data_IF_755726084991
#
_entry.id   IF_755726084991
#
_cell.length_a   1.000
_cell.length_b   1.000
_cell.length_c   1.000
_cell.angle_alpha   90.00
_cell.angle_beta   90.00
_cell.angle_gamma   90.00
#
_symmetry.space_group_name_H-M   'P 1'
#
loop_
_entity.id
_entity.type
_entity.pdbx_description
1 polymer ?
#
# COMPACT_ATOMS: atom_id res chain seq x y z
N UNK A 1 -3.39 -42.57 -16.89
CA UNK A 1 -4.27 -42.79 -15.56
C UNK A 1 -3.77 -41.67 -14.34
N UNK A 2 -4.40 -40.68 -14.89
CA UNK A 2 -3.73 -39.38 -14.05
C UNK A 2 -3.65 -39.27 -12.61
N UNK A 3 -2.83 -39.20 -11.50
CA UNK A 3 -3.19 -39.17 -10.41
C UNK A 3 -3.54 -37.79 -10.36
N UNK A 4 -4.68 -37.23 -9.88
CA UNK A 4 -5.42 -36.67 -9.18
C UNK A 4 -4.74 -36.11 -7.58
N UNK A 5 -4.00 -34.95 -7.71
CA UNK A 5 -3.47 -34.33 -6.79
C UNK A 5 -4.83 -33.78 -6.05
N UNK A 6 -6.03 -34.30 -5.26
CA UNK A 6 -6.79 -33.63 -4.59
C UNK A 6 -6.09 -32.98 -3.48
N UNK A 7 -5.43 -31.82 -3.78
CA UNK A 7 -5.13 -30.74 -2.88
C UNK A 7 -6.61 -29.90 -2.16
N UNK A 8 -7.06 -30.60 -0.68
CA UNK A 8 -7.73 -30.09 -0.45
C UNK A 8 -7.90 -29.03 0.35
N UNK A 9 -8.26 -28.06 -0.47
CA UNK A 9 -8.24 -26.77 0.00
C UNK A 9 -9.65 -26.94 1.48
N UNK A 10 -8.63 -26.18 2.41
CA UNK A 10 -9.12 -26.02 3.75
C UNK A 10 -10.34 -25.21 3.59
N UNK A 11 -11.19 -25.67 4.86
CA UNK A 11 -12.63 -24.59 4.65
C UNK A 11 -12.39 -23.35 4.97
N UNK A 12 -12.79 -22.33 4.43
CA UNK A 12 -12.23 -20.86 4.77
C UNK A 12 -13.45 -20.92 6.17
N UNK A 13 -12.88 -21.26 7.14
CA UNK A 13 -13.57 -20.66 8.56
C UNK A 13 -13.31 -21.58 9.70
N UNK A 14 -11.59 -22.30 9.66
CA UNK A 14 -11.94 -23.70 10.55
C UNK A 14 -10.43 -22.51 10.90
N UNK A 15 -10.47 -21.43 12.16
CA UNK A 15 -9.26 -21.28 12.47
C UNK A 15 -8.49 -23.04 13.09
N UNK A 16 -7.01 -23.22 12.71
CA UNK A 16 -6.44 -24.22 12.68
C UNK A 16 -6.96 -24.07 14.35
N UNK A 17 -6.40 -25.55 14.88
CA UNK A 17 -7.34 -26.28 16.64
C UNK A 17 -6.28 -26.08 17.20
N UNK A 18 -4.75 -25.69 16.79
CA UNK A 18 -3.84 -25.36 17.76
C UNK A 18 -3.75 -23.82 18.24
N UNK A 19 -4.12 -23.25 18.91
CA UNK A 19 -3.57 -21.98 19.21
C UNK A 19 -1.97 -21.81 18.88
N UNK A 20 -1.07 -22.33 19.14
CA UNK A 20 0.64 -22.18 18.85
C UNK A 20 0.44 -21.82 18.15
N UNK A 21 0.05 -22.58 16.78
CA UNK A 21 -0.30 -21.86 15.56
C UNK A 21 -0.27 -20.63 15.01
N UNK A 22 -0.87 -19.69 16.21
CA UNK A 22 -0.94 -18.24 15.94
C UNK A 22 0.03 -17.91 16.34
N UNK A 23 0.92 -18.09 17.54
CA UNK A 23 2.00 -17.51 18.09
C UNK A 23 3.26 -17.31 16.96
N UNK A 24 2.92 -17.14 16.15
CA UNK A 24 3.84 -16.94 14.69
C UNK A 24 4.72 -15.15 15.59
N UNK A 25 5.75 -15.06 15.15
CA UNK A 25 6.17 -13.72 15.27
C UNK A 25 5.34 -12.43 15.17
N UNK A 26 4.74 -12.70 13.89
CA UNK A 26 4.08 -12.02 12.89
C UNK A 26 2.43 -11.94 13.45
N UNK A 27 1.69 -12.58 14.29
CA UNK A 27 0.14 -12.62 14.97
C UNK A 27 1.20 -12.05 16.16
N UNK A 28 1.93 -12.11 16.49
CA UNK A 28 2.02 -11.19 18.08
C UNK A 28 2.64 -9.69 18.14
N UNK A 29 2.63 -9.50 16.77
CA UNK A 29 2.92 -8.28 16.00
C UNK A 29 1.86 -7.39 15.80
N UNK A 30 1.21 -8.39 15.28
CA UNK A 30 -0.86 -8.07 14.59
C UNK A 30 -1.27 -7.89 16.04
N UNK A 31 -1.09 -8.38 16.95
CA UNK A 31 -1.96 -8.35 18.31
C UNK A 31 -1.67 -6.91 19.26
N UNK A 32 0.02 -6.72 18.77
CA UNK A 32 0.69 -5.68 19.39
C UNK A 32 -0.03 -4.13 19.12
N UNK A 33 -0.40 -4.51 17.85
CA UNK A 33 -0.85 -3.23 16.79
C UNK A 33 -2.19 -2.85 16.72
N UNK A 34 -2.87 -3.95 18.21
CA UNK A 34 -4.57 -3.72 18.70
C UNK A 34 -5.41 -4.59 16.93
N UNK A 35 -4.44 -4.91 16.43
CA UNK A 35 -5.32 -6.16 15.37
C UNK A 35 -6.23 -7.00 15.66
N UNK A 36 -7.65 -6.99 15.42
CA UNK A 36 -7.80 -8.35 16.23
C UNK A 36 -7.60 -10.15 15.48
N UNK A 37 -7.87 -9.72 14.31
CA UNK A 37 -6.94 -10.59 13.49
C UNK A 37 -5.45 -10.53 12.98
N UNK A 38 -5.06 -11.93 12.74
CA UNK A 38 -3.17 -11.48 11.71
C UNK A 38 -3.63 -10.71 10.47
N UNK A 39 -2.87 -10.11 10.33
CA UNK A 39 -2.85 -9.21 8.60
C UNK A 39 -2.19 -10.53 7.58
N UNK A 40 -3.51 -10.67 6.96
CA UNK A 40 -3.28 -11.49 6.12
C UNK A 40 -2.88 -10.78 4.86
N UNK A 41 -2.09 -10.39 4.16
CA UNK A 41 -1.79 -10.16 2.66
C UNK A 41 -2.91 -10.82 1.67
N UNK A 42 -3.61 -10.40 1.37
CA UNK A 42 -5.21 -10.67 0.51
C UNK A 42 -6.18 -10.78 1.03
N UNK A 43 -6.77 -10.87 2.07
CA UNK A 43 -8.28 -11.13 3.15
C UNK A 43 -8.06 -9.22 3.12
N UNK A 44 -9.96 -9.31 3.22
CA UNK A 44 -10.68 -8.29 3.50
C UNK A 44 -10.24 -7.39 4.70
N UNK A 45 -10.13 -6.03 4.39
CA UNK A 45 -10.14 -5.13 5.36
C UNK A 45 -10.85 -4.78 6.41
N UNK A 46 -10.93 -5.62 7.67
CA UNK A 46 -12.02 -5.26 8.77
C UNK A 46 -12.49 -3.87 8.98
N UNK A 47 -12.11 -2.95 8.40
CA UNK A 47 -12.40 -1.34 8.48
C UNK A 47 -12.05 -0.47 6.98
N UNK A 48 -12.66 -1.02 5.78
CA UNK A 48 -12.25 -0.76 4.90
C UNK A 48 -12.54 0.83 4.49
N UNK A 49 -13.68 1.33 5.28
CA UNK A 49 -14.11 2.99 5.38
C UNK A 49 -12.53 3.48 6.07
N UNK A 50 -11.93 3.56 6.74
CA UNK A 50 -11.26 3.87 7.53
C UNK A 50 -9.28 3.65 6.36
N UNK A 51 -9.24 2.47 6.17
CA UNK A 51 -8.59 2.21 5.06
C UNK A 51 -8.02 3.65 3.71
N UNK A 52 -10.02 3.56 2.98
CA UNK A 52 -9.89 4.10 2.00
C UNK A 52 -9.54 5.75 2.40
N UNK A 53 -10.09 6.46 3.12
CA UNK A 53 -10.02 7.70 3.96
C UNK A 53 -8.40 7.91 4.07
N UNK A 54 -7.60 7.11 4.44
CA UNK A 54 -6.17 6.91 4.63
C UNK A 54 -5.36 6.86 3.51
N UNK A 55 -5.95 5.96 2.58
CA UNK A 55 -5.42 6.27 0.88
C UNK A 55 -5.23 7.62 0.16
N UNK A 56 -6.86 8.47 0.27
CA UNK A 56 -7.56 9.45 -0.50
C UNK A 56 -6.13 10.44 0.08
N UNK A 57 -5.87 10.69 1.54
CA UNK A 57 -5.00 11.08 1.98
C UNK A 57 -3.38 11.46 1.51
N UNK A 58 -2.83 9.99 1.06
CA UNK A 58 -1.64 10.04 0.68
C UNK A 58 -1.91 9.85 -1.33
N UNK A 59 -2.84 9.58 -1.69
CA UNK A 59 -3.10 9.88 -3.19
C UNK A 59 -2.55 11.49 -3.33
N UNK A 60 -3.63 12.08 -2.41
CA UNK A 60 -3.07 13.54 -2.82
C UNK A 60 -1.84 14.32 -2.19
N UNK A 61 -0.93 13.68 -1.72
CA UNK A 61 0.24 14.44 -1.17
C UNK A 61 1.29 13.54 -2.42
N UNK A 62 0.45 12.66 -3.02
CA UNK A 62 1.46 12.13 -4.27
C UNK A 62 1.02 12.67 -5.46
N UNK A 63 -0.10 13.41 -5.61
CA UNK A 63 -0.60 14.30 -6.66
C UNK A 63 0.09 15.69 -6.50
N UNK A 64 0.36 15.89 -5.57
CA UNK A 64 0.90 17.69 -4.83
C UNK A 64 2.50 17.60 -5.45
N UNK A 65 3.05 16.38 -4.82
CA UNK A 65 4.84 16.07 -5.29
C UNK A 65 4.74 16.46 -6.57
N UNK A 66 3.98 15.13 -7.42
CA UNK A 66 4.45 15.25 -8.71
C UNK A 66 3.62 16.61 -9.76
N UNK A 67 2.65 17.50 -9.12
CA UNK A 67 2.50 18.55 -9.37
C UNK A 67 3.66 19.59 -9.40
N UNK A 68 4.39 19.65 -8.01
CA UNK A 68 5.83 20.35 -7.53
C UNK A 68 7.18 19.72 -8.71
N UNK A 69 7.36 18.56 -8.67
CA UNK A 69 8.28 18.23 -9.63
C UNK A 69 8.24 19.08 -11.33
N UNK A 70 6.84 18.79 -11.91
CA UNK A 70 6.68 18.99 -13.36
C UNK A 70 6.97 20.64 -12.73
N UNK A 71 5.99 21.51 -12.05
CA UNK A 71 5.93 22.63 -12.33
C UNK A 71 7.06 23.59 -12.01
N UNK A 72 8.25 22.94 -10.79
CA UNK A 72 9.36 23.42 -10.69
C UNK A 72 10.74 22.92 -11.92
N UNK A 73 10.05 22.06 -12.58
CA UNK A 73 10.66 21.90 -13.91
C UNK A 73 10.55 23.28 -14.92
N UNK A 74 9.37 23.25 -15.36
CA UNK A 74 8.69 23.99 -16.25
C UNK A 74 9.56 25.65 -15.69
N UNK A 75 9.36 25.70 -14.27
CA UNK A 75 9.79 27.40 -13.39
C UNK A 75 11.00 27.28 -13.92
N UNK A 76 11.75 26.70 -13.83
CA UNK A 76 13.21 26.58 -13.94
C UNK A 76 13.30 26.92 -15.59
N UNK A 77 13.25 26.17 -16.39
CA UNK A 77 13.39 25.89 -17.84
C UNK A 77 12.64 27.53 -18.20
N UNK A 78 11.71 27.82 -18.21
CA UNK A 78 10.94 29.20 -18.49
C UNK A 78 12.06 30.28 -17.96
N UNK A 79 12.46 30.59 -16.78
CA UNK A 79 13.24 30.98 -16.20
C UNK A 79 14.28 31.35 -16.71
N UNK A 80 14.89 30.22 -17.21
CA UNK A 80 16.38 29.90 -18.18
C UNK A 80 16.50 30.47 -19.34
N UNK A 81 15.29 30.25 -20.16
CA UNK A 81 14.69 30.82 -22.18
C UNK A 81 14.79 32.08 -21.28
N UNK A 82 13.82 32.75 -20.77
CA UNK A 82 13.65 34.34 -20.46
C UNK A 82 15.42 35.28 -20.37
N UNK A 83 16.05 34.39 -19.43
CA UNK A 83 17.12 34.75 -18.92
C UNK A 83 17.97 35.25 -20.69
N UNK A 84 18.44 33.84 -20.94
CA UNK A 84 19.01 33.49 -22.38
C UNK A 84 18.46 34.74 -23.78
N UNK A 85 17.24 34.76 -23.27
CA UNK A 85 16.51 35.85 -24.24
C UNK A 85 17.35 36.86 -24.24
N UNK A 86 17.40 37.63 -23.10
CA UNK A 86 17.66 38.77 -22.54
C UNK A 86 19.41 39.31 -22.70
N UNK A 87 19.79 38.16 -22.57
CA UNK A 87 21.67 37.82 -22.83
C UNK A 87 21.85 37.94 -24.04
N UNK A 88 21.26 37.80 -25.05
CA UNK A 88 21.83 37.73 -26.68
C UNK A 88 21.85 38.86 -27.22
N UNK A 89 22.18 39.66 -27.23
CA UNK A 89 22.70 40.77 -28.04
C UNK A 89 24.31 41.33 -27.95
#
# INVERSE_FOLDING_TARGET
MTEEFDEANPPRGTMPPDPAAYDSPRAVRARAKGLEAPYISGGDDPDPARGLAEERRYGRLLLAMVIAMIGSGFAIGTAIALMGLTGGR
#
